data_IF_570218938549
#
_entry.id   IF_570218938549
#
_cell.length_a   1.000
_cell.length_b   1.000
_cell.length_c   1.000
_cell.angle_alpha   90.00
_cell.angle_beta   90.00
_cell.angle_gamma   90.00
#
_symmetry.space_group_name_H-M   'P 1'
#
loop_
_entity.id
_entity.type
_entity.pdbx_description
1 polymer ?
#
# COMPACT_ATOMS: atom_id res chain seq x y z
N UNK A 1 -7.50 -14.73 -9.46
CA UNK A 1 -8.44 -12.96 -9.84
C UNK A 1 -8.67 -12.06 -8.30
N UNK A 2 -7.41 -12.38 -7.24
CA UNK A 2 -7.51 -11.20 -6.43
C UNK A 2 -8.65 -12.18 -5.39
N UNK A 3 -9.61 -11.36 -4.65
CA UNK A 3 -10.08 -11.86 -3.51
C UNK A 3 -11.41 -12.91 -4.09
N UNK A 4 -12.09 -12.83 -5.84
CA UNK A 4 -12.58 -13.53 -6.43
C UNK A 4 -12.63 -14.63 -5.82
N UNK A 5 -11.18 -15.39 -5.71
CA UNK A 5 -10.34 -16.59 -5.96
C UNK A 5 -11.19 -17.31 -4.66
N UNK A 6 -11.66 -16.07 -3.38
CA UNK A 6 -12.36 -17.21 -2.51
C UNK A 6 -14.22 -17.10 -2.40
N UNK A 7 -14.27 -15.34 -2.55
CA UNK A 7 -15.96 -15.07 -2.53
C UNK A 7 -16.73 -15.41 -4.04
N UNK A 8 -16.20 -15.84 -5.43
CA UNK A 8 -16.78 -16.22 -6.28
C UNK A 8 -17.84 -14.91 -6.79
N UNK A 9 -17.79 -13.79 -6.18
CA UNK A 9 -18.39 -12.18 -6.48
C UNK A 9 -17.56 -11.78 -7.70
N UNK A 10 -18.12 -11.49 -9.23
CA UNK A 10 -17.61 -10.69 -9.77
C UNK A 10 -17.46 -9.62 -9.43
N UNK A 11 -17.63 -9.09 -8.68
CA UNK A 11 -17.08 -7.44 -7.97
C UNK A 11 -15.93 -7.30 -7.49
N UNK A 12 -15.49 -9.16 -6.92
CA UNK A 12 -14.16 -8.88 -6.30
C UNK A 12 -13.31 -9.37 -6.95
N UNK A 13 -13.27 -9.45 -8.70
CA UNK A 13 -12.26 -9.62 -9.26
C UNK A 13 -11.21 -8.51 -9.28
N UNK A 14 -10.07 -8.99 -9.11
CA UNK A 14 -8.58 -8.13 -9.15
C UNK A 14 -8.93 -7.68 -8.05
N UNK A 15 -10.02 -7.37 -6.85
CA UNK A 15 -9.77 -6.44 -5.44
C UNK A 15 -8.74 -7.26 -4.52
N UNK A 16 -7.75 -6.57 -3.90
CA UNK A 16 -7.34 -6.93 -3.23
C UNK A 16 -7.15 -6.41 -1.86
N UNK A 17 -6.75 -7.29 -0.07
CA UNK A 17 -6.93 -6.14 0.59
C UNK A 17 -6.03 -5.52 1.08
N UNK A 18 -6.67 -4.58 1.55
CA UNK A 18 -6.08 -2.69 1.99
C UNK A 18 -4.92 -3.45 3.08
N UNK A 19 -3.76 -3.36 3.02
CA UNK A 19 -2.96 -3.41 4.16
C UNK A 19 -2.91 -2.59 5.09
N UNK A 20 -2.54 -2.68 6.38
CA UNK A 20 -1.88 -1.69 7.50
C UNK A 20 -0.95 -1.00 6.91
N UNK A 21 -0.51 -0.34 7.38
CA UNK A 21 -0.22 1.11 6.98
C UNK A 21 1.32 1.03 8.17
N UNK A 22 1.57 0.39 9.60
CA UNK A 22 2.54 0.60 10.75
C UNK A 22 3.40 -0.03 10.05
N UNK A 23 4.73 1.12 10.68
CA UNK A 23 6.06 0.52 10.12
C UNK A 23 6.00 0.67 8.61
N UNK A 24 4.90 1.08 7.47
CA UNK A 24 5.19 0.93 6.50
C UNK A 24 6.55 1.31 5.52
N UNK A 25 7.27 2.30 6.15
CA UNK A 25 9.01 2.68 5.55
C UNK A 25 9.49 1.01 5.85
N UNK A 26 9.54 0.46 6.54
CA UNK A 26 10.38 -0.86 6.26
C UNK A 26 9.73 -1.60 5.67
N UNK A 27 9.17 -1.95 4.49
CA UNK A 27 8.10 -3.23 3.68
C UNK A 27 8.29 -2.77 2.10
N UNK A 28 9.57 -1.64 2.03
CA UNK A 28 9.70 -1.88 0.55
C UNK A 28 10.32 -2.86 -0.12
N UNK A 29 9.98 -3.37 -1.37
CA UNK A 29 9.27 -2.39 -2.29
C UNK A 29 7.62 -2.55 -1.80
N UNK A 30 6.69 -1.59 -2.63
CA UNK A 30 5.54 -1.30 -2.15
C UNK A 30 4.63 -2.40 -3.35
N UNK A 31 3.10 -1.82 -3.03
CA UNK A 31 2.17 -2.39 -3.78
C UNK A 31 2.28 -4.75 -4.00
N UNK A 32 1.45 -5.24 -4.35
CA UNK A 32 0.86 -6.62 -4.13
C UNK A 32 2.13 -7.40 -4.99
N UNK A 33 2.17 -6.28 -6.19
CA UNK A 33 3.40 -7.46 -7.25
C UNK A 33 5.13 -6.42 -6.95
N UNK A 34 5.28 -5.54 -5.56
CA UNK A 34 6.31 -4.69 -5.92
C UNK A 34 6.76 -3.90 -6.31
N UNK A 35 5.53 -3.44 -8.13
CA UNK A 35 5.90 -2.50 -8.57
C UNK A 35 6.51 -0.89 -8.21
N UNK A 36 6.13 -0.66 -6.95
CA UNK A 36 6.40 0.87 -6.72
C UNK A 36 7.63 0.36 -5.62
N UNK A 37 8.77 1.34 -6.05
CA UNK A 37 9.77 0.94 -5.09
C UNK A 37 10.14 1.90 -3.85
N UNK A 38 9.45 3.03 -3.54
CA UNK A 38 9.49 4.33 -2.87
C UNK A 38 8.09 4.59 -2.27
N UNK A 39 7.81 5.62 -1.24
CA UNK A 39 6.42 5.69 -0.80
C UNK A 39 6.26 6.82 -1.71
N UNK A 40 7.03 7.50 -2.09
CA UNK A 40 6.70 8.78 -2.81
C UNK A 40 6.05 8.19 -4.26
N UNK A 41 6.58 7.44 -4.55
CA UNK A 41 5.78 6.34 -5.94
C UNK A 41 4.63 6.07 -5.61
N UNK A 42 4.32 5.54 -4.13
CA UNK A 42 3.07 5.23 -3.90
C UNK A 42 2.35 5.81 -3.79
N UNK A 43 2.36 7.39 -3.28
CA UNK A 43 1.78 8.28 -3.26
C UNK A 43 1.24 9.24 -4.53
N UNK A 44 2.59 9.26 -5.66
CA UNK A 44 2.01 9.65 -7.04
C UNK A 44 0.94 8.66 -7.79
N UNK A 45 0.96 7.25 -7.46
CA UNK A 45 0.26 6.15 -8.31
C UNK A 45 -1.49 6.18 -7.83
N UNK A 46 -1.44 6.85 -6.50
CA UNK A 46 -2.72 6.86 -6.01
C UNK A 46 -2.96 8.23 -6.43
N UNK A 47 -2.13 9.41 -6.58
CA UNK A 47 -2.16 10.65 -6.32
C UNK A 47 -2.71 11.11 -8.00
N UNK A 48 -2.59 10.20 -8.90
CA UNK A 48 -3.41 10.66 -10.68
C UNK A 48 -4.81 9.25 -10.72
N UNK A 49 -4.82 8.45 -9.38
CA UNK A 49 -6.26 7.78 -9.65
C UNK A 49 -5.49 6.27 -10.31
N UNK A 50 -4.71 6.00 -9.62
CA UNK A 50 -4.43 4.45 -10.10
C UNK A 50 -3.79 4.16 -11.03
N UNK A 51 -3.08 3.39 -11.85
CA UNK A 51 -2.76 2.87 -13.59
C UNK A 51 -3.44 2.17 -13.63
N UNK A 52 -4.97 1.44 -13.51
CA UNK A 52 -5.32 0.10 -13.40
C UNK A 52 -6.45 0.17 -14.45
N UNK A 53 -6.31 -0.46 -15.35
CA UNK A 53 -7.31 0.03 -16.77
C UNK A 53 -8.68 -1.07 -16.58
N UNK A 54 -8.45 -2.14 -15.45
CA UNK A 54 -9.58 -3.57 -15.48
C UNK A 54 -9.99 -3.62 -13.91
N UNK A 55 -11.51 -3.82 -13.70
CA UNK A 55 -11.34 -4.04 -12.30
C UNK A 55 -10.58 -3.28 -11.04
N UNK A 56 -10.57 -1.69 -11.55
CA UNK A 56 -10.69 -0.91 -10.96
C UNK A 56 -11.45 -0.33 -9.47
N UNK A 57 -11.22 0.19 -8.62
CA UNK A 57 -12.22 0.18 -7.97
C UNK A 57 -12.85 1.79 -7.99
N UNK A 58 -14.40 1.54 -7.45
CA UNK A 58 -14.97 2.96 -7.80
C UNK A 58 -13.92 3.84 -6.74
N UNK A 59 -13.67 3.46 -5.33
CA UNK A 59 -13.14 4.12 -4.53
C UNK A 59 -11.91 4.98 -5.17
N UNK A 60 -11.07 3.96 -5.91
CA UNK A 60 -10.01 4.89 -6.27
C UNK A 60 -10.09 5.87 -7.58
N UNK A 61 -9.69 7.43 -7.38
CA UNK A 61 -10.14 8.36 -7.60
C UNK A 61 -8.63 9.05 -8.10
N UNK A 62 -8.92 9.99 -8.72
CA UNK A 62 -7.69 11.32 -8.79
C UNK A 62 -7.88 11.85 -7.67
N UNK A 63 -6.87 12.10 -6.52
CA UNK A 63 -6.64 12.75 -5.33
C UNK A 63 -6.25 14.67 -5.72
N UNK A 64 -5.39 14.43 -6.76
CA UNK A 64 -5.19 16.28 -7.15
C UNK A 64 -4.39 16.90 -6.21
N UNK A 65 -3.60 16.19 -5.38
CA UNK A 65 -2.31 16.77 -4.44
C UNK A 65 -1.55 17.49 -4.80
N UNK A 66 -1.21 18.97 -3.98
CA UNK A 66 -0.25 19.66 -4.35
C UNK A 66 0.92 18.87 -3.79
N UNK A 67 2.07 19.86 -4.10
CA UNK A 67 3.44 19.23 -3.74
C UNK A 67 3.56 18.82 -1.81
N UNK A 68 2.91 20.02 -1.67
CA UNK A 68 3.07 20.32 0.10
C UNK A 68 2.07 18.89 0.47
N UNK A 69 0.75 18.77 0.05
CA UNK A 69 0.07 16.94 0.42
C UNK A 69 0.38 16.06 0.40
N UNK A 70 1.91 16.00 -0.60
CA UNK A 70 2.45 14.52 -0.80
C UNK A 70 3.40 14.50 0.48
N UNK A 71 4.21 15.61 0.25
CA UNK A 71 5.07 15.36 1.60
C UNK A 71 4.51 15.62 2.80
N UNK A 72 3.49 16.09 3.18
CA UNK A 72 2.77 15.63 4.28
C UNK A 72 2.08 14.23 4.56
N UNK A 73 1.78 13.70 3.29
CA UNK A 73 1.29 12.83 3.53
C UNK A 73 2.69 11.86 3.62
N UNK A 74 3.27 11.80 3.24
CA UNK A 74 4.84 11.18 3.58
C UNK A 74 5.41 11.66 4.67
N UNK A 75 5.16 12.34 5.48
CA UNK A 75 5.54 13.03 7.26
C UNK A 75 4.73 11.91 7.60
N UNK A 76 3.59 11.79 7.62
CA UNK A 76 2.32 11.07 8.36
C UNK A 76 2.90 9.25 8.27
N UNK A 77 3.33 9.32 7.21
CA UNK A 77 3.34 7.63 6.83
C UNK A 77 4.69 7.04 7.61
N UNK A 78 5.80 8.26 8.03
CA UNK A 78 6.87 8.13 8.45
C UNK A 78 6.87 7.79 9.92
N UNK A 79 5.70 8.77 10.54
CA UNK A 79 5.39 8.50 11.58
C UNK A 79 4.20 7.72 12.11
N UNK A 80 4.12 6.52 11.40
CA UNK A 80 3.43 5.34 11.38
C UNK A 80 4.34 4.43 12.27
N UNK A 81 5.88 4.37 11.75
CA UNK A 81 7.01 3.93 12.33
C UNK A 81 6.57 3.55 13.51
N UNK A 82 6.58 1.93 14.04
CA UNK A 82 6.42 1.50 15.48
C UNK A 82 7.68 1.22 16.15
N UNK A 83 7.94 1.25 17.61
CA UNK A 83 8.85 0.82 18.13
C UNK A 83 9.40 -0.75 17.83
N UNK A 84 10.81 -0.81 17.62
CA UNK A 84 11.71 -2.16 16.84
C UNK A 84 11.44 -3.34 17.86
N UNK A 85 10.61 -4.41 17.47
CA UNK A 85 10.63 -5.71 18.19
C UNK A 85 11.63 -5.91 18.28
N UNK A 86 12.39 -5.86 19.89
CA UNK A 86 13.84 -6.69 20.22
C UNK A 86 13.58 -8.09 20.31
N UNK A 87 14.38 -9.03 19.64
CA UNK A 87 14.28 -10.51 19.51
C UNK A 87 15.37 -10.98 19.64
N UNK A 88 15.29 -11.64 21.21
CA UNK A 88 17.06 -12.35 21.21
C UNK A 88 17.19 -13.80 20.71
N UNK A 89 18.01 -14.67 19.78
CA UNK A 89 17.71 -15.48 19.26
C UNK A 89 17.63 -16.23 20.00
N UNK A 90 16.46 -17.58 20.16
CA UNK A 90 16.63 -18.65 20.76
C UNK A 90 18.00 -19.53 20.21
N UNK A 91 18.80 -20.56 21.21
CA UNK A 91 19.20 -21.20 21.25
C UNK A 91 18.44 -22.61 20.94
N UNK A 92 18.49 -23.32 19.49
CA UNK A 92 17.68 -24.00 19.18
C UNK A 92 18.76 -25.64 19.26
N UNK A 93 18.04 -26.56 19.91
CA UNK A 93 17.77 -28.04 20.54
C UNK A 93 18.61 -28.38 19.27
#
# INVERSE_FOLDING_TARGET
MGRYNVSKEDFDKGAFKTPGLRSVTLSAPFMRDGSEPTLESVIEFYGRGGDVEKNRSSFITKLELCVQEKEDLLEFLQALEGEPIVVTLPQLP
#
